data_IF_209380581748
#
_entry.id   IF_209380581748
#
_cell.length_a   1.000
_cell.length_b   1.000
_cell.length_c   1.000
_cell.angle_alpha   90.00
_cell.angle_beta   90.00
_cell.angle_gamma   90.00
#
_symmetry.space_group_name_H-M   'P 1'
#
loop_
_entity.id
_entity.type
_entity.pdbx_description
1 polymer ?
#
# COMPACT_ATOMS: atom_id res chain seq x y z
N UNK A 1 21.55 -30.12 -41.38
CA UNK A 1 21.56 -29.79 -39.67
C UNK A 1 21.44 -31.51 -39.30
N UNK A 2 21.43 -31.89 -38.19
CA UNK A 2 21.36 -32.82 -38.08
C UNK A 2 20.37 -33.49 -36.91
N UNK A 3 19.14 -34.36 -36.54
CA UNK A 3 18.42 -34.22 -35.30
C UNK A 3 18.83 -34.03 -34.58
N UNK A 4 20.09 -34.72 -33.83
CA UNK A 4 21.06 -34.04 -32.43
C UNK A 4 20.67 -32.71 -32.29
N UNK A 5 20.85 -31.75 -33.38
CA UNK A 5 21.55 -30.47 -33.47
C UNK A 5 19.79 -30.12 -33.42
N UNK A 6 19.25 -30.36 -34.15
CA UNK A 6 17.37 -29.93 -34.21
C UNK A 6 17.13 -29.73 -32.75
N UNK A 7 16.90 -31.18 -32.42
CA UNK A 7 16.37 -31.09 -31.31
C UNK A 7 16.81 -30.20 -29.43
N UNK A 8 18.58 -29.84 -29.90
CA UNK A 8 18.80 -29.40 -29.19
C UNK A 8 18.76 -27.63 -29.42
N UNK A 9 18.40 -27.56 -30.62
CA UNK A 9 17.67 -26.01 -30.97
C UNK A 9 16.61 -25.65 -30.13
N UNK A 10 15.41 -26.82 -30.84
CA UNK A 10 14.59 -26.43 -29.91
C UNK A 10 14.35 -26.89 -28.70
N UNK A 11 15.02 -27.32 -28.06
CA UNK A 11 15.39 -27.29 -26.15
C UNK A 11 16.00 -26.18 -25.86
N UNK A 12 16.89 -25.45 -26.27
CA UNK A 12 17.28 -24.28 -26.02
C UNK A 12 16.02 -23.22 -26.51
N UNK A 13 15.17 -22.92 -27.00
CA UNK A 13 14.36 -21.60 -27.53
C UNK A 13 13.48 -22.48 -26.46
N UNK A 14 12.70 -23.41 -26.11
CA UNK A 14 11.64 -23.50 -24.91
C UNK A 14 12.44 -23.03 -23.74
N UNK A 15 13.79 -23.64 -23.48
CA UNK A 15 14.15 -22.89 -22.03
C UNK A 15 14.14 -21.35 -22.13
N UNK A 16 14.67 -21.13 -23.43
CA UNK A 16 14.92 -19.81 -23.47
C UNK A 16 13.07 -18.89 -23.31
N UNK A 17 12.19 -19.16 -24.14
CA UNK A 17 11.06 -18.58 -23.93
C UNK A 17 10.32 -18.99 -22.72
N UNK A 18 10.38 -20.43 -22.00
CA UNK A 18 10.80 -19.90 -20.09
C UNK A 18 11.30 -18.78 -19.14
N UNK A 19 12.14 -18.82 -19.46
CA UNK A 19 12.87 -17.60 -19.07
C UNK A 19 12.13 -16.19 -19.49
N UNK A 20 12.05 -16.01 -20.70
CA UNK A 20 11.66 -14.82 -21.06
C UNK A 20 9.86 -14.82 -20.11
N UNK A 21 9.34 -16.09 -20.44
CA UNK A 21 7.81 -15.88 -19.24
C UNK A 21 8.00 -15.42 -18.07
N UNK A 22 8.88 -15.90 -17.57
CA UNK A 22 9.45 -16.00 -16.47
C UNK A 22 9.62 -14.58 -15.58
N UNK A 23 10.57 -13.69 -16.48
CA UNK A 23 10.71 -12.34 -16.29
C UNK A 23 10.07 -11.55 -16.89
N UNK A 24 9.07 -11.73 -17.45
CA UNK A 24 7.79 -10.85 -17.89
C UNK A 24 6.77 -11.31 -16.54
N UNK A 25 6.48 -12.32 -16.23
CA UNK A 25 5.36 -12.77 -15.29
C UNK A 25 5.79 -11.62 -13.91
N UNK A 26 7.03 -11.41 -13.59
CA UNK A 26 8.00 -10.44 -12.57
C UNK A 26 7.68 -8.83 -13.08
N UNK A 27 7.26 -8.84 -14.54
CA UNK A 27 7.60 -7.60 -14.78
C UNK A 27 6.08 -7.18 -15.36
N UNK A 28 5.56 -7.89 -15.83
CA UNK A 28 3.92 -7.64 -15.90
C UNK A 28 2.98 -6.93 -15.39
N UNK A 29 2.52 -5.96 -15.48
CA UNK A 29 0.79 -5.89 -14.82
C UNK A 29 0.23 -7.06 -14.12
N UNK A 30 0.01 -7.26 -12.64
CA UNK A 30 -0.55 -8.80 -12.24
C UNK A 30 -1.18 -9.41 -12.43
N UNK A 31 -2.21 -8.76 -13.46
CA UNK A 31 -3.61 -9.18 -14.67
C UNK A 31 -3.40 -10.27 -15.89
N UNK A 32 -1.92 -9.92 -16.28
CA UNK A 32 -1.73 -10.55 -18.02
C UNK A 32 -1.45 -12.24 -17.70
N UNK A 33 -0.49 -12.65 -16.37
CA UNK A 33 -0.59 -14.30 -16.88
C UNK A 33 -0.21 -14.61 -15.18
N UNK A 34 -1.15 -15.94 -15.03
CA UNK A 34 -0.72 -16.70 -14.08
C UNK A 34 -0.58 -17.02 -12.38
N UNK A 35 -1.50 -18.12 -12.54
CA UNK A 35 -2.31 -18.46 -10.87
C UNK A 35 -1.18 -18.07 -10.07
N UNK A 36 -0.93 -17.29 -9.38
CA UNK A 36 0.02 -16.87 -8.25
C UNK A 36 -0.29 -17.66 -7.27
N UNK A 37 0.39 -19.02 -6.71
CA UNK A 37 0.40 -19.62 -6.30
C UNK A 37 0.44 -19.75 -4.77
N UNK A 38 1.01 -18.51 -4.44
CA UNK A 38 1.59 -17.35 -3.30
C UNK A 38 0.95 -15.99 -2.94
N UNK A 39 0.41 -15.44 -2.61
CA UNK A 39 -0.06 -14.00 -2.30
C UNK A 39 1.49 -13.46 -2.26
N UNK A 40 1.28 -12.68 -2.76
CA UNK A 40 2.24 -11.45 -2.22
C UNK A 40 3.11 -11.38 -1.09
N UNK A 41 4.22 -11.47 -1.04
CA UNK A 41 4.74 -11.50 0.92
C UNK A 41 4.78 -9.64 0.87
N UNK A 42 3.41 -9.35 0.92
CA UNK A 42 3.94 -7.34 0.73
C UNK A 42 3.72 -7.50 2.52
N UNK A 43 4.59 -6.00 2.88
CA UNK A 43 3.96 -5.37 4.39
C UNK A 43 3.92 -4.03 4.26
N UNK A 44 3.39 -3.73 5.24
CA UNK A 44 3.42 -2.45 4.95
C UNK A 44 3.02 -1.58 6.33
N UNK A 45 3.45 -0.80 7.11
CA UNK A 45 3.28 0.09 8.32
C UNK A 45 3.00 1.70 8.20
N UNK A 46 2.38 2.45 8.49
CA UNK A 46 1.68 3.62 8.56
C UNK A 46 1.76 4.59 9.84
N UNK A 47 2.29 5.66 9.36
CA UNK A 47 2.11 6.52 10.83
C UNK A 47 1.10 7.79 10.24
N UNK A 48 -0.21 7.89 10.78
CA UNK A 48 -1.11 8.91 10.68
C UNK A 48 -1.14 10.51 11.67
N UNK A 49 -1.25 11.37 11.06
CA UNK A 49 -0.61 12.51 11.26
C UNK A 49 -1.82 13.76 11.35
N UNK A 50 -2.32 14.07 12.31
CA UNK A 50 -3.16 15.60 11.33
C UNK A 50 -1.84 16.33 11.61
N UNK A 51 -2.27 17.05 10.41
CA UNK A 51 -1.35 18.60 10.10
C UNK A 51 -2.14 20.00 10.31
N UNK A 52 -1.70 20.59 11.53
CA UNK A 52 -3.10 21.75 12.11
C UNK A 52 -2.42 22.76 10.96
N UNK A 53 -3.15 23.71 11.58
CA UNK A 53 -3.07 25.66 11.22
C UNK A 53 -1.70 25.87 11.32
N UNK A 54 -1.38 25.95 12.32
CA UNK A 54 -0.01 25.69 12.63
C UNK A 54 1.19 25.13 12.14
N UNK A 55 1.17 24.29 11.41
CA UNK A 55 2.26 23.90 10.82
C UNK A 55 2.65 22.52 11.76
N UNK A 56 2.06 22.49 13.03
CA UNK A 56 2.26 21.48 13.49
C UNK A 56 1.89 19.83 12.88
N UNK A 57 2.47 18.33 13.49
CA UNK A 57 1.95 17.20 13.11
C UNK A 57 1.90 16.86 14.24
N UNK A 58 0.67 16.30 14.40
CA UNK A 58 0.45 15.38 15.82
C UNK A 58 -0.04 14.32 15.18
N UNK A 59 0.07 13.23 16.42
CA UNK A 59 0.05 11.79 15.78
C UNK A 59 -1.87 11.77 16.04
N UNK A 60 -2.12 10.82 15.24
CA UNK A 60 -3.89 10.76 15.25
C UNK A 60 -4.51 10.31 16.60
N UNK A 61 -3.36 9.49 17.58
CA UNK A 61 -3.76 8.56 18.82
C UNK A 61 -3.42 9.97 19.71
N UNK A 62 -3.02 11.06 19.76
CA UNK A 62 -3.54 11.78 20.61
C UNK A 62 -4.28 12.73 20.57
N UNK A 63 -4.66 13.35 21.81
CA UNK A 63 -6.04 13.88 21.79
C UNK A 63 -6.56 14.61 20.96
N UNK A 64 -7.92 14.41 20.09
CA UNK A 64 -8.31 15.30 19.23
C UNK A 64 -9.51 15.90 19.95
N UNK A 65 -9.08 17.09 18.56
CA UNK A 65 -10.60 18.32 19.23
C UNK A 65 -11.88 17.64 18.81
N UNK A 66 -12.88 17.82 19.48
CA UNK A 66 -14.23 17.20 19.58
C UNK A 66 -14.33 15.42 19.96
N UNK A 67 -12.88 15.35 20.65
CA UNK A 67 -13.20 13.92 21.30
C UNK A 67 -12.64 12.74 20.75
N UNK A 68 -12.56 13.15 18.82
CA UNK A 68 -12.40 11.93 17.98
C UNK A 68 -10.85 10.86 18.03
N UNK A 69 -11.28 9.50 18.10
CA UNK A 69 -10.10 8.90 18.12
C UNK A 69 -10.07 7.75 16.45
N UNK A 70 -8.57 7.99 15.98
CA UNK A 70 -9.18 7.29 14.88
C UNK A 70 -9.61 5.69 14.90
N UNK A 71 -9.07 5.07 16.00
CA UNK A 71 -9.64 3.77 16.32
C UNK A 71 -11.30 3.79 16.33
N UNK A 72 -11.76 4.91 16.74
CA UNK A 72 -13.27 4.59 16.72
C UNK A 72 -14.05 4.57 15.22
N UNK A 73 -13.06 5.88 14.49
CA UNK A 73 -13.51 6.39 13.12
C UNK A 73 -12.88 5.38 11.79
N UNK A 74 -12.13 4.45 12.35
CA UNK A 74 -11.53 3.40 10.90
C UNK A 74 -11.91 2.11 11.76
N UNK A 75 -12.65 1.32 11.39
CA UNK A 75 -12.90 0.25 12.40
C UNK A 75 -12.33 -1.11 11.22
N UNK A 76 -11.71 -1.94 11.42
CA UNK A 76 -11.36 -2.80 10.48
C UNK A 76 -10.32 -3.39 9.96
N UNK A 77 -9.85 -3.85 9.48
CA UNK A 77 -8.75 -4.70 7.97
C UNK A 77 -6.92 -4.26 8.53
N UNK A 78 -7.35 -3.95 10.05
CA UNK A 78 -5.71 -3.39 10.36
C UNK A 78 -5.21 -2.05 10.14
N UNK A 79 -6.57 -1.04 9.88
CA UNK A 79 -6.10 0.45 9.98
C UNK A 79 -6.40 1.15 11.17
N UNK A 80 -7.25 0.46 11.81
CA UNK A 80 -7.22 0.70 13.50
C UNK A 80 -6.32 1.02 14.04
N UNK A 81 -5.17 0.01 14.03
CA UNK A 81 -3.46 0.40 14.65
C UNK A 81 -2.50 0.55 13.40
N UNK A 82 -2.54 1.95 12.85
CA UNK A 82 -1.46 2.14 11.53
C UNK A 82 -0.10 1.74 11.92
N UNK A 83 0.28 1.70 13.14
CA UNK A 83 1.73 1.91 13.28
C UNK A 83 2.36 0.25 13.11
N UNK A 84 1.58 -0.68 13.19
CA UNK A 84 2.12 -2.31 13.50
C UNK A 84 2.37 -2.30 11.69
N UNK A 85 3.46 -3.23 11.68
CA UNK A 85 3.84 -3.30 10.38
C UNK A 85 3.08 -5.09 10.63
N UNK A 86 2.21 -4.34 8.92
CA UNK A 86 1.37 -5.75 9.22
C UNK A 86 0.85 -6.46 7.56
N UNK A 87 0.59 -7.50 7.42
CA UNK A 87 0.32 -7.96 5.91
C UNK A 87 -0.37 -7.59 5.32
N UNK A 88 -0.11 -6.86 3.72
CA UNK A 88 -0.60 -6.49 2.65
C UNK A 88 -1.63 -7.69 1.87
N UNK A 89 -2.43 -7.92 2.88
CA UNK A 89 -3.45 -8.90 2.46
C UNK A 89 -4.40 -9.15 1.43
N UNK A 90 -4.03 -8.15 0.40
CA UNK A 90 -5.32 -7.61 -0.39
C UNK A 90 -4.09 -7.28 -1.63
N UNK A 91 -2.69 -7.56 -1.29
CA UNK A 91 -1.64 -6.56 -1.80
C UNK A 91 -1.39 -5.15 -1.43
N UNK A 92 -0.14 -4.74 -2.13
CA UNK A 92 -0.26 -3.23 -1.07
C UNK A 92 -0.71 -2.05 -1.90
N UNK A 93 -1.18 -2.08 -3.45
CA UNK A 93 -2.23 -1.48 -3.91
C UNK A 93 -2.97 -0.75 -3.25
N UNK A 94 -4.03 -2.01 -3.19
CA UNK A 94 -5.34 -1.71 -2.65
C UNK A 94 -5.18 -1.22 -1.13
N UNK A 95 -4.26 -1.80 -0.73
CA UNK A 95 -4.61 -1.28 1.17
C UNK A 95 -3.91 0.06 1.09
N UNK A 96 -3.21 0.57 0.40
CA UNK A 96 -3.03 2.20 0.00
C UNK A 96 -4.06 2.69 -0.61
N UNK A 97 -4.90 1.95 -1.02
CA UNK A 97 -5.93 2.62 -1.76
C UNK A 97 -6.98 2.76 -0.80
N UNK A 98 -6.84 1.74 0.38
CA UNK A 98 -8.31 1.99 1.19
C UNK A 98 -8.11 3.06 2.49
N UNK A 99 -6.32 3.01 2.46
CA UNK A 99 -5.49 3.80 3.19
C UNK A 99 -6.66 5.25 3.16
N UNK A 100 -6.46 5.91 1.37
CA UNK A 100 -6.37 6.91 1.19
C UNK A 100 -8.03 7.27 1.38
N UNK A 101 -8.75 6.35 1.53
CA UNK A 101 -10.07 6.65 1.18
C UNK A 101 -10.45 6.37 2.70
N UNK A 102 -9.99 6.04 3.40
CA UNK A 102 -10.06 6.36 4.88
C UNK A 102 -9.70 7.65 5.19
N UNK A 103 -8.21 8.18 5.09
CA UNK A 103 -7.87 9.70 5.37
C UNK A 103 -9.06 10.82 4.49
N UNK A 104 -9.56 10.58 3.27
CA UNK A 104 -10.72 11.45 2.86
C UNK A 104 -11.84 11.31 3.32
N UNK A 105 -12.77 10.17 3.87
CA UNK A 105 -13.67 10.38 4.86
C UNK A 105 -13.80 10.44 6.27
N UNK A 106 -12.35 10.59 6.95
CA UNK A 106 -12.04 11.49 8.15
C UNK A 106 -12.01 12.45 7.93
N UNK A 107 -10.93 12.69 7.16
CA UNK A 107 -11.10 13.97 6.98
C UNK A 107 -12.51 15.16 6.64
N UNK A 108 -13.48 14.65 5.76
CA UNK A 108 -14.81 15.06 6.01
C UNK A 108 -15.79 14.79 7.10
N UNK A 109 -15.45 14.02 7.53
CA UNK A 109 -16.85 13.02 9.05
C UNK A 109 -16.05 13.70 10.70
N UNK A 110 -15.55 14.40 10.70
CA UNK A 110 -14.72 14.79 12.09
C UNK A 110 -14.74 16.55 11.87
N UNK A 111 -16.25 17.34 11.73
CA UNK A 111 -16.81 18.56 11.60
C UNK A 111 -16.16 19.30 13.07
N UNK A 112 -16.19 18.82 14.15
CA UNK A 112 -16.02 19.79 15.07
C UNK A 112 -14.29 19.99 15.36
N UNK A 113 -13.50 19.28 14.54
CA UNK A 113 -12.04 19.78 14.58
C UNK A 113 -12.07 20.22 13.90
N UNK A 114 -11.56 21.56 14.48
CA UNK A 114 -11.19 23.36 13.74
C UNK A 114 -9.66 23.60 13.72
N UNK A 115 -9.07 22.35 13.70
CA UNK A 115 -7.47 22.88 14.52
C UNK A 115 -6.67 22.03 12.97
N UNK A 116 -7.13 21.19 12.59
CA UNK A 116 -6.28 20.39 11.81
C UNK A 116 -7.00 20.51 9.82
N UNK A 117 -5.93 21.31 9.22
CA UNK A 117 -6.24 21.35 7.81
C UNK A 117 -6.21 20.23 7.28
N UNK A 118 -5.54 19.07 7.45
CA UNK A 118 -5.14 17.89 6.48
C UNK A 118 -4.57 16.90 7.86
N UNK A 119 -5.26 15.19 7.03
CA UNK A 119 -4.29 14.24 7.57
C UNK A 119 -3.14 13.85 6.60
N UNK A 120 -2.48 13.18 7.30
CA UNK A 120 -0.98 12.67 6.59
C UNK A 120 -0.93 11.61 6.96
N UNK A 121 -0.32 10.44 5.81
CA UNK A 121 -0.35 9.17 6.14
C UNK A 121 1.25 9.19 5.28
N UNK A 122 2.41 8.94 6.64
CA UNK A 122 3.69 8.56 6.09
C UNK A 122 3.60 6.64 5.88
N UNK A 123 3.84 6.11 4.98
CA UNK A 123 3.96 4.89 4.82
C UNK A 123 5.05 4.31 3.99
N UNK A 124 5.25 3.02 4.84
CA UNK A 124 6.55 2.14 4.52
C UNK A 124 5.92 0.91 4.08
N UNK A 125 6.48 0.69 2.67
CA UNK A 125 5.77 -0.35 2.13
C UNK A 125 7.20 -1.32 1.74
N UNK A 126 7.03 -2.93 2.01
CA UNK A 126 8.18 -3.79 1.36
C UNK A 126 7.31 -4.68 0.80
N UNK A 127 7.21 -4.60 -0.73
CA UNK A 127 7.72 -5.66 -1.53
C UNK A 127 7.92 -6.93 -1.44
N UNK A 128 7.72 -8.10 -1.18
CA UNK A 128 8.44 -9.88 -1.26
C UNK A 128 9.06 -9.65 -0.34
N UNK A 129 9.52 -8.91 1.15
CA UNK A 129 10.13 -8.54 1.65
C UNK A 129 11.74 -7.61 0.78
N UNK A 130 11.39 -6.64 -0.05
CA UNK A 130 11.69 -5.70 -0.47
C UNK A 130 11.23 -4.55 -0.36
N UNK A 131 12.15 -3.35 0.08
CA UNK A 131 11.55 -2.05 0.78
C UNK A 131 12.61 -1.73 1.72
N UNK A 132 12.39 -0.29 2.33
CA UNK A 132 10.90 -0.09 2.14
C UNK A 132 11.34 1.00 0.98
N UNK A 133 9.98 1.17 0.07
CA UNK A 133 9.32 2.08 -0.41
C UNK A 133 8.55 3.18 0.37
N UNK A 134 8.91 4.25 -0.03
CA UNK A 134 8.40 5.25 0.99
C UNK A 134 7.07 6.12 0.38
N UNK A 135 5.57 5.74 0.66
CA UNK A 135 4.91 7.06 0.58
C UNK A 135 4.15 8.16 1.06
N UNK A 136 3.92 9.02 0.64
CA UNK A 136 2.93 9.83 1.86
C UNK A 136 1.50 9.74 0.92
N UNK A 137 0.70 9.70 1.85
CA UNK A 137 -0.92 9.87 1.41
C UNK A 137 -1.68 11.00 2.01
N UNK A 138 -2.26 12.04 1.20
CA UNK A 138 -2.61 13.26 2.31
C UNK A 138 -4.14 13.32 1.89
N UNK A 139 -5.22 13.17 2.90
CA UNK A 139 -6.47 13.56 2.38
C UNK A 139 -6.66 14.89 1.97
N UNK A 140 -7.81 15.25 1.20
CA UNK A 140 -8.62 16.60 1.26
C UNK A 140 -8.18 17.85 2.08
N UNK A 141 -7.63 18.76 1.68
CA UNK A 141 -7.48 19.60 2.50
C UNK A 141 -8.78 20.37 2.83
N UNK A 142 -8.60 20.42 4.23
CA UNK A 142 -10.34 20.99 4.88
C UNK A 142 -10.06 22.26 4.83
N UNK A 143 -11.20 23.02 4.37
CA UNK A 143 -11.13 24.40 4.38
C UNK A 143 -11.34 24.80 5.82
N UNK A 144 -10.45 26.08 6.39
CA UNK A 144 -10.40 26.47 7.76
C UNK A 144 -11.45 27.52 7.64
#
# INVERSE_FOLDING_TARGET
>A
MTTRTLRRSVAILIVVAQLVLIVRAYSAPLDVFGFQMFPESSDWSVQVLRETAGGNRVDVRAPWPGGYSWADLVAGSGLEDPTARQPAAYGIDTSLHFLQGALDWVAAHTPADTETVRLVAEVDAWRNGRGPEHAVLLSEMRAP
#
